data_IF_483873458406
#
_entry.id   IF_483873458406
#
_cell.length_a   1.000
_cell.length_b   1.000
_cell.length_c   1.000
_cell.angle_alpha   90.00
_cell.angle_beta   90.00
_cell.angle_gamma   90.00
#
_symmetry.space_group_name_H-M   'P 1'
#
loop_
_entity.id
_entity.type
_entity.pdbx_description
1 polymer ?
#
# COMPACT_ATOMS: atom_id res chain seq x y z
N UNK A 1 0.85 28.32 29.67
CA UNK A 1 1.83 27.81 28.61
C UNK A 1 3.14 27.31 29.26
N UNK A 2 3.63 26.95 30.05
CA UNK A 2 4.79 27.04 30.83
C UNK A 2 5.06 25.29 30.57
N UNK A 3 4.22 24.88 29.87
CA UNK A 3 4.89 23.81 29.80
C UNK A 3 5.21 23.30 28.07
N UNK A 4 5.08 24.03 27.01
CA UNK A 4 5.44 24.05 25.79
C UNK A 4 6.82 24.18 25.84
N UNK A 5 7.82 25.10 26.80
CA UNK A 5 8.92 25.04 26.25
C UNK A 5 9.73 24.29 26.61
N UNK A 6 9.26 22.98 27.08
CA UNK A 6 9.50 21.73 28.13
C UNK A 6 9.17 20.55 27.16
N UNK A 7 8.40 20.48 25.96
CA UNK A 7 8.13 19.40 25.36
C UNK A 7 9.12 18.96 24.11
N UNK A 8 9.34 17.71 24.28
CA UNK A 8 10.21 17.07 23.01
C UNK A 8 10.15 17.43 21.72
N UNK A 9 10.45 17.71 20.75
CA UNK A 9 9.94 17.58 19.26
C UNK A 9 10.26 16.20 18.83
N UNK A 10 9.05 15.90 18.20
CA UNK A 10 8.95 14.68 17.57
C UNK A 10 9.07 14.72 15.46
N UNK A 11 10.44 14.73 14.89
CA UNK A 11 10.22 15.00 13.87
C UNK A 11 9.88 13.51 12.55
N UNK A 12 9.58 14.22 11.71
CA UNK A 12 8.96 13.08 10.50
C UNK A 12 9.12 13.43 9.38
N UNK A 13 9.66 12.68 8.22
CA UNK A 13 9.40 12.57 7.43
C UNK A 13 8.71 12.42 5.77
N UNK A 14 7.90 12.45 5.60
CA UNK A 14 6.89 12.01 4.26
C UNK A 14 7.62 12.05 3.08
N UNK A 15 7.98 11.62 2.13
CA UNK A 15 8.37 11.34 0.74
C UNK A 15 7.11 11.61 -0.30
N UNK A 16 7.16 11.81 -1.47
CA UNK A 16 6.27 11.45 -2.31
C UNK A 16 7.15 12.24 -3.86
N UNK A 17 6.33 11.09 -4.69
CA UNK A 17 6.94 10.99 -6.06
C UNK A 17 5.69 11.53 -7.38
N UNK A 18 6.17 12.33 -8.00
CA UNK A 18 5.44 12.68 -8.83
C UNK A 18 5.68 12.16 -10.58
N UNK A 19 5.00 12.01 -10.76
CA UNK A 19 5.44 11.44 -12.49
C UNK A 19 4.00 11.57 -13.19
N UNK A 20 4.74 12.70 -13.74
CA UNK A 20 4.00 13.14 -15.33
C UNK A 20 3.66 12.71 -16.59
N UNK A 21 4.36 11.34 -16.40
CA UNK A 21 4.29 11.03 -17.82
C UNK A 21 3.10 9.77 -17.19
N UNK A 22 2.79 9.35 -16.28
CA UNK A 22 1.25 8.45 -15.96
C UNK A 22 0.55 9.66 -15.12
N UNK A 23 0.74 10.39 -15.26
CA UNK A 23 0.03 11.73 -14.42
C UNK A 23 -0.74 11.42 -12.77
N UNK A 24 0.36 10.70 -12.57
CA UNK A 24 0.26 10.30 -10.82
C UNK A 24 0.94 10.44 -10.18
N UNK A 25 0.51 11.12 -8.90
CA UNK A 25 1.41 11.68 -7.37
C UNK A 25 1.08 10.27 -6.47
N UNK A 26 2.46 10.13 -6.35
CA UNK A 26 2.47 9.09 -5.36
C UNK A 26 2.94 9.01 -3.44
N UNK A 27 2.11 9.14 -2.65
CA UNK A 27 3.17 9.98 -1.55
C UNK A 27 2.94 8.70 -0.68
N UNK A 28 4.13 8.64 0.06
CA UNK A 28 4.61 7.34 1.31
C UNK A 28 4.14 7.72 2.48
N UNK A 29 3.10 7.25 2.43
CA UNK A 29 2.33 7.75 3.57
C UNK A 29 1.32 6.00 4.07
N UNK A 30 1.54 5.78 5.09
CA UNK A 30 0.33 4.66 5.75
C UNK A 30 -1.22 5.00 5.99
N UNK A 31 -1.34 6.51 5.76
CA UNK A 31 -2.72 7.08 6.21
C UNK A 31 -3.41 7.92 5.39
N UNK A 32 -4.05 8.26 4.95
CA UNK A 32 -4.98 9.06 4.05
C UNK A 32 -4.60 10.79 4.51
N UNK A 33 -4.91 10.52 5.90
CA UNK A 33 -4.51 12.12 6.30
C UNK A 33 -3.31 12.43 6.17
N UNK A 34 -1.90 11.18 6.68
CA UNK A 34 -0.39 12.24 6.01
C UNK A 34 -0.09 12.68 5.03
N UNK A 35 -1.18 11.74 3.97
CA UNK A 35 -1.01 12.09 2.37
C UNK A 35 -1.63 13.62 2.37
N UNK A 36 -2.86 13.54 2.92
CA UNK A 36 -3.55 15.26 2.72
C UNK A 36 -2.80 16.37 3.58
N UNK A 37 -1.87 15.67 4.08
CA UNK A 37 -1.28 17.08 5.28
C UNK A 37 -0.11 17.49 3.80
N UNK A 38 0.18 16.64 3.04
CA UNK A 38 1.25 16.58 2.08
C UNK A 38 0.72 17.26 1.16
N UNK A 39 -0.04 16.81 0.21
CA UNK A 39 -1.04 17.26 -0.82
C UNK A 39 -1.34 18.97 -0.43
N UNK A 40 -2.09 19.01 0.85
CA UNK A 40 -2.24 20.47 1.52
C UNK A 40 -1.03 21.24 1.05
N UNK A 41 0.34 21.31 1.64
CA UNK A 41 1.34 21.46 2.27
C UNK A 41 2.14 21.91 0.38
N UNK A 42 1.91 20.91 -0.35
CA UNK A 42 2.42 21.19 -1.81
C UNK A 42 1.46 22.44 -2.74
N UNK A 43 -0.31 22.54 -2.34
CA UNK A 43 -1.06 23.07 -2.38
C UNK A 43 -0.83 24.71 -2.64
N UNK A 44 -0.80 24.65 -1.22
CA UNK A 44 0.04 25.61 -0.63
C UNK A 44 1.10 26.57 -1.01
N UNK A 45 1.94 25.75 -1.69
CA UNK A 45 3.59 25.92 -2.03
C UNK A 45 3.54 26.62 -3.45
N UNK A 46 2.64 25.95 -4.00
CA UNK A 46 2.30 25.47 -5.69
C UNK A 46 1.51 27.20 -6.28
N UNK A 47 0.51 27.35 -5.52
CA UNK A 47 -0.99 27.91 -5.54
C UNK A 47 -1.97 27.02 -5.66
N UNK A 48 -1.95 26.28 -7.04
CA UNK A 48 -2.80 25.44 -7.22
C UNK A 48 -1.97 23.41 -7.29
N UNK A 49 -2.95 22.51 -6.96
CA UNK A 49 -2.28 21.45 -7.20
C UNK A 49 -3.67 20.48 -7.48
N UNK A 50 -4.24 20.37 -8.54
CA UNK A 50 -5.37 19.25 -8.88
C UNK A 50 -5.35 18.09 -8.89
N UNK A 51 -5.20 17.25 -7.99
CA UNK A 51 -5.05 15.82 -7.48
C UNK A 51 -6.48 15.29 -6.99
N UNK A 52 -6.99 13.82 -7.06
CA UNK A 52 -7.94 13.52 -6.79
C UNK A 52 -7.16 11.90 -6.29
N UNK A 53 -7.75 11.04 -5.07
CA UNK A 53 -7.66 9.88 -5.05
C UNK A 53 -7.91 9.43 -6.12
N UNK A 54 -7.12 7.97 -6.81
CA UNK A 54 -7.85 6.68 -7.43
C UNK A 54 -9.33 6.38 -7.09
N UNK A 55 -9.99 6.61 -8.07
CA UNK A 55 -11.32 5.87 -7.86
C UNK A 55 -11.72 4.68 -8.35
N UNK A 56 -11.99 3.68 -8.16
CA UNK A 56 -12.12 2.25 -8.29
C UNK A 56 -13.86 1.99 -8.76
N UNK A 57 -13.66 1.64 -9.86
CA UNK A 57 -14.85 1.00 -10.91
C UNK A 57 -15.59 -0.02 -10.07
N UNK A 58 -15.00 -0.91 -8.96
CA UNK A 58 -16.12 -1.84 -8.38
C UNK A 58 -15.11 -1.29 -7.05
N UNK A 59 -16.10 -1.87 -5.88
CA UNK A 59 -15.84 -2.22 -4.41
C UNK A 59 -14.46 -2.69 -4.44
N UNK A 60 -13.30 -2.40 -3.32
CA UNK A 60 -12.35 -3.46 -3.59
C UNK A 60 -12.73 -4.29 -2.45
N UNK A 61 -12.96 -4.23 -1.63
CA UNK A 61 -13.33 -5.34 -0.64
C UNK A 61 -15.16 -6.69 -1.33
N UNK A 62 -15.00 -6.31 -2.50
CA UNK A 62 -16.10 -7.19 -3.35
C UNK A 62 -15.18 -7.69 -4.24
N UNK A 63 -14.29 -7.41 -4.66
CA UNK A 63 -13.19 -7.86 -5.91
C UNK A 63 -12.42 -8.87 -4.66
N UNK A 64 -11.80 -8.05 -3.49
CA UNK A 64 -10.96 -9.08 -2.74
C UNK A 64 -11.75 -10.48 -2.33
N UNK A 65 -12.93 -9.97 -1.73
CA UNK A 65 -13.79 -11.44 -1.74
C UNK A 65 -13.66 -12.31 -2.50
N UNK A 66 -14.15 -11.95 -3.73
CA UNK A 66 -14.61 -12.57 -4.66
C UNK A 66 -13.17 -13.35 -5.13
N UNK A 67 -11.62 -12.95 -4.97
CA UNK A 67 -10.90 -13.93 -4.83
C UNK A 67 -10.49 -14.64 -4.19
N UNK A 68 -10.66 -15.00 -2.98
CA UNK A 68 -10.52 -15.72 -2.00
C UNK A 68 -11.74 -16.82 -2.06
N UNK A 69 -12.81 -16.19 -2.98
CA UNK A 69 -14.31 -17.43 -2.63
C UNK A 69 -13.67 -18.35 -4.30
N UNK A 70 -14.01 -17.65 -4.87
CA UNK A 70 -13.60 -18.02 -6.66
C UNK A 70 -12.10 -18.76 -6.83
N UNK A 71 -11.32 -18.17 -6.15
CA UNK A 71 -9.70 -18.16 -6.75
C UNK A 71 -9.14 -17.67 -7.96
N UNK A 72 -10.31 -16.58 -8.74
CA UNK A 72 -10.04 -15.93 -9.75
C UNK A 72 -8.87 -15.00 -9.50
N UNK A 73 -7.81 -14.90 -8.86
CA UNK A 73 -6.53 -13.99 -8.69
C UNK A 73 -6.24 -13.52 -10.15
N UNK A 74 -6.36 -12.26 -10.39
CA UNK A 74 -5.65 -11.83 -11.67
C UNK A 74 -4.26 -12.17 -12.07
N UNK A 75 -4.22 -12.39 -12.74
CA UNK A 75 -2.37 -12.32 -13.61
C UNK A 75 -1.61 -11.72 -13.04
N UNK A 76 -0.96 -12.41 -12.34
CA UNK A 76 1.01 -12.13 -11.75
C UNK A 76 0.13 -11.42 -10.16
N UNK A 77 -0.92 -11.34 -9.85
CA UNK A 77 -0.62 -11.53 -8.51
C UNK A 77 -1.07 -13.01 -7.37
N UNK A 78 -0.24 -12.91 -6.55
CA UNK A 78 -0.47 -14.07 -5.62
C UNK A 78 -1.03 -13.56 -4.17
N UNK A 79 -1.33 -14.35 -3.68
CA UNK A 79 -2.12 -14.50 -2.51
C UNK A 79 -1.09 -14.54 -1.34
N UNK A 80 -0.75 -13.75 -0.21
CA UNK A 80 0.42 -14.27 0.75
C UNK A 80 -0.62 -14.39 1.97
N UNK A 81 0.02 -14.97 3.13
CA UNK A 81 -0.68 -15.38 3.85
C UNK A 81 -1.35 -14.09 5.13
N UNK A 82 -1.87 -13.48 4.63
CA UNK A 82 -2.45 -12.14 6.40
C UNK A 82 -3.50 -11.73 5.40
N UNK A 83 -4.94 -11.71 6.25
CA UNK A 83 -6.21 -11.24 5.75
C UNK A 83 -6.82 -10.40 7.14
N UNK A 84 -7.52 -9.31 6.63
CA UNK A 84 -8.94 -8.93 7.31
C UNK A 84 -9.82 -8.96 7.05
N UNK A 85 -11.27 -9.42 7.59
CA UNK A 85 -12.49 -10.06 7.39
C UNK A 85 -13.34 -9.26 8.03
N UNK A 86 -14.07 -8.20 7.74
CA UNK A 86 -14.83 -7.52 8.36
C UNK A 86 -16.54 -7.94 7.83
N UNK A 87 -17.25 -8.12 8.81
CA UNK A 87 -19.03 -8.39 8.73
C UNK A 87 -19.46 -6.65 8.65
N UNK A 88 -19.95 -6.52 6.82
CA UNK A 88 -21.24 -5.87 6.56
C UNK A 88 -21.92 -5.05 7.82
N UNK A 89 -22.33 -5.69 8.92
CA UNK A 89 -22.67 -5.60 10.17
C UNK A 89 -22.54 -4.15 10.80
N UNK A 90 -22.97 -3.06 11.40
CA UNK A 90 -22.53 -1.95 11.89
C UNK A 90 -22.47 -2.82 13.66
N UNK A 91 -20.80 -2.62 13.94
CA UNK A 91 -20.58 -3.09 15.68
C UNK A 91 -20.07 -5.35 15.33
N UNK A 92 -20.45 -5.65 13.69
CA UNK A 92 -20.05 -6.83 13.48
C UNK A 92 -18.94 -7.30 13.70
N UNK A 93 -18.48 -8.51 13.99
CA UNK A 93 -17.10 -9.40 14.27
C UNK A 93 -16.03 -8.72 13.04
N UNK A 94 -14.97 -8.48 13.27
CA UNK A 94 -13.50 -8.37 12.56
C UNK A 94 -12.51 -9.84 12.65
N UNK A 95 -12.08 -10.66 12.28
CA UNK A 95 -11.41 -11.32 12.33
C UNK A 95 -9.75 -10.78 11.47
N UNK A 96 -8.73 -11.39 12.10
CA UNK A 96 -7.75 -11.10 11.53
C UNK A 96 -6.58 -12.38 11.40
N UNK A 97 -6.13 -12.71 10.27
CA UNK A 97 -5.37 -13.64 10.07
C UNK A 97 -4.08 -13.38 9.70
N UNK A 98 -2.89 -14.11 10.36
CA UNK A 98 -1.34 -14.22 9.77
C UNK A 98 -1.01 -15.34 9.61
N UNK A 99 -0.10 -15.87 9.05
CA UNK A 99 0.62 -16.99 8.37
C UNK A 99 -0.69 -18.20 8.33
N UNK A 100 -1.29 -17.32 7.68
CA UNK A 100 -2.80 -18.56 7.45
C UNK A 100 -3.09 -19.02 5.86
N UNK A 101 -3.43 -19.94 5.41
CA UNK A 101 -3.44 -20.31 4.03
C UNK A 101 -5.02 -19.67 3.82
N UNK A 102 -5.46 -18.83 3.13
CA UNK A 102 -6.25 -17.88 2.36
C UNK A 102 -7.18 -18.62 1.83
N UNK A 103 -7.20 -19.86 1.33
CA UNK A 103 -7.51 -20.52 0.29
C UNK A 103 -8.44 -22.17 1.31
N UNK A 104 -7.90 -21.48 2.67
CA UNK A 104 -8.41 -23.13 3.49
C UNK A 104 -10.20 -22.85 3.65
N UNK A 105 -10.86 -24.01 4.28
CA UNK A 105 -11.68 -23.90 4.95
C UNK A 105 -12.27 -23.05 5.80
N UNK A 106 -11.55 -22.46 6.54
CA UNK A 106 -11.96 -21.54 8.04
C UNK A 106 -12.10 -20.23 6.91
N UNK A 107 -11.37 -19.75 6.00
CA UNK A 107 -11.70 -18.37 5.27
C UNK A 107 -12.91 -18.65 4.79
N UNK A 108 -13.28 -19.56 4.18
CA UNK A 108 -14.51 -20.00 3.27
C UNK A 108 -15.77 -19.77 4.33
N UNK A 109 -15.73 -19.97 5.08
CA UNK A 109 -16.17 -20.58 6.06
C UNK A 109 -16.90 -18.99 6.98
N UNK A 110 -16.19 -18.16 7.04
CA UNK A 110 -15.91 -16.82 7.17
C UNK A 110 -16.24 -15.94 6.20
N UNK A 111 -16.40 -15.84 4.95
CA UNK A 111 -16.90 -15.83 3.73
C UNK A 111 -18.22 -15.86 3.30
N UNK A 112 -19.10 -17.03 3.88
CA UNK A 112 -20.04 -17.94 3.63
C UNK A 112 -21.04 -16.98 4.92
N UNK A 113 -20.30 -16.61 6.05
CA UNK A 113 -20.91 -15.75 6.97
C UNK A 113 -21.23 -14.46 7.01
N UNK A 114 -20.66 -13.87 5.76
CA UNK A 114 -21.22 -12.56 5.22
C UNK A 114 -20.35 -11.53 5.37
N UNK A 115 -18.85 -12.14 5.73
CA UNK A 115 -17.54 -11.38 5.66
C UNK A 115 -16.88 -10.70 4.57
N UNK A 116 -16.61 -10.10 4.24
CA UNK A 116 -15.63 -9.36 3.60
C UNK A 116 -14.26 -9.12 3.96
N UNK A 117 -13.48 -9.05 2.72
CA UNK A 117 -12.34 -9.09 2.75
C UNK A 117 -11.80 -7.67 2.76
N UNK A 118 -11.68 -7.15 4.08
CA UNK A 118 -10.96 -5.35 3.82
C UNK A 118 -9.63 -5.41 4.11
N UNK A 119 -8.71 -5.90 4.15
CA UNK A 119 -7.31 -6.14 4.08
C UNK A 119 -6.82 -7.54 3.31
N UNK A 120 -6.32 -7.51 2.62
CA UNK A 120 -5.53 -8.50 1.47
C UNK A 120 -4.18 -8.46 1.28
N UNK A 121 -3.22 -9.78 1.68
CA UNK A 121 -1.50 -9.24 1.26
C UNK A 121 -1.50 -10.11 0.26
N UNK A 122 -0.85 -9.58 -0.47
CA UNK A 122 -0.58 -9.88 -1.92
C UNK A 122 1.01 -9.68 -2.27
N UNK A 123 1.52 -10.58 -3.10
CA UNK A 123 2.11 -10.61 -3.63
C UNK A 123 2.36 -10.36 -5.44
N UNK A 124 3.25 -9.17 -6.10
CA UNK A 124 3.25 -8.62 -7.55
C UNK A 124 4.21 -9.16 -8.24
N UNK A 125 4.07 -9.85 -9.03
CA UNK A 125 5.36 -10.64 -10.19
C UNK A 125 6.64 -11.12 -9.31
N UNK A 126 6.32 -11.85 -7.89
CA UNK A 126 7.31 -12.20 -6.77
C UNK A 126 8.29 -11.00 -7.21
N UNK A 127 7.95 -10.06 -7.21
CA UNK A 127 8.63 -8.66 -6.80
C UNK A 127 8.32 -7.55 -5.92
N UNK A 128 6.95 -7.45 -5.44
CA UNK A 128 6.23 -6.32 -4.72
C UNK A 128 5.63 -7.05 -3.73
N UNK A 129 5.53 -7.21 -2.26
CA UNK A 129 4.69 -7.49 -1.29
C UNK A 129 4.16 -6.57 -1.27
N UNK A 130 2.79 -6.54 -0.51
CA UNK A 130 2.23 -5.30 0.15
C UNK A 130 0.86 -5.82 0.82
N UNK A 131 0.08 -5.15 1.82
CA UNK A 131 -1.29 -5.39 2.29
C UNK A 131 -2.08 -4.28 1.63
N UNK A 132 -2.84 -4.78 1.16
CA UNK A 132 -3.74 -3.67 0.49
C UNK A 132 -5.52 -3.34 1.35
N UNK A 133 -5.57 -2.46 1.49
CA UNK A 133 -7.02 -2.31 2.06
C UNK A 133 -7.97 -1.64 0.80
N UNK A 134 -9.49 -1.51 1.44
CA UNK A 134 -10.56 -1.36 0.65
C UNK A 134 -10.33 0.05 0.41
N UNK A 135 -9.63 1.00 1.01
CA UNK A 135 -9.37 2.36 0.31
C UNK A 135 -8.49 2.81 -0.42
N UNK A 136 -7.76 1.66 -1.19
CA UNK A 136 -7.00 1.50 -2.34
C UNK A 136 -5.62 1.78 -2.07
N UNK A 137 -5.02 1.90 -0.45
CA UNK A 137 -4.08 2.26 0.09
C UNK A 137 -2.70 1.12 0.03
N UNK A 138 -2.10 0.74 -0.26
CA UNK A 138 -0.83 -0.14 -0.43
C UNK A 138 0.36 0.36 0.64
N UNK A 139 -0.58 -0.80 1.67
CA UNK A 139 0.70 -0.63 2.89
C UNK A 139 1.94 -1.66 3.60
N UNK A 140 2.51 -2.00 4.15
CA UNK A 140 3.58 -2.43 4.40
C UNK A 140 4.48 -3.23 3.00
N UNK A 141 4.64 -2.07 2.09
CA UNK A 141 5.59 -2.09 0.98
C UNK A 141 6.63 -2.89 1.00
N UNK A 142 7.02 -4.01 0.68
CA UNK A 142 8.68 -4.94 0.12
C UNK A 142 8.84 -5.30 -1.20
N UNK A 143 10.18 -4.19 -1.09
CA UNK A 143 10.54 -5.17 -2.36
C UNK A 143 11.36 -6.75 -2.30
N UNK A 144 11.49 -7.33 -3.22
CA UNK A 144 12.23 -8.81 -3.32
C UNK A 144 13.66 -8.44 -3.17
N UNK A 145 14.15 -9.74 -2.31
CA UNK A 145 15.63 -9.31 -2.36
C UNK A 145 16.66 -9.11 -3.19
N UNK A 146 15.86 -10.37 -4.35
CA UNK A 146 16.59 -10.02 -5.99
C UNK A 146 16.44 -8.48 -6.09
N UNK A 147 15.43 -7.81 -5.95
CA UNK A 147 15.70 -6.26 -6.75
C UNK A 147 16.61 -5.72 -5.63
N UNK A 148 16.49 -5.79 -4.74
CA UNK A 148 17.59 -5.00 -3.52
C UNK A 148 18.45 -4.97 -4.19
N UNK A 149 19.20 -6.66 -3.92
CA UNK A 149 20.51 -6.80 -4.60
C UNK A 149 20.80 -6.08 -6.18
N UNK A 150 20.29 -5.79 -6.72
CA UNK A 150 20.60 -5.47 -8.51
C UNK A 150 21.63 -4.22 -8.50
N UNK A 151 21.45 -3.17 -6.94
CA UNK A 151 21.96 -1.85 -6.86
C UNK A 151 23.67 -1.88 -5.82
N UNK A 152 23.66 -3.25 -5.27
CA UNK A 152 24.65 -3.85 -4.18
C UNK A 152 26.33 -3.08 -4.44
N UNK A 153 26.32 -3.59 -5.96
CA UNK A 153 27.71 -2.70 -6.57
C UNK A 153 28.49 -1.48 -6.28
N UNK A 154 27.05 -0.71 -6.01
CA UNK A 154 27.04 0.76 -6.41
C UNK A 154 27.76 1.02 -4.54
N UNK A 155 29.03 1.62 -4.26
CA UNK A 155 29.52 2.08 -3.23
C UNK A 155 28.51 2.61 -2.23
N UNK A 156 28.54 1.84 -0.81
CA UNK A 156 27.80 2.38 0.09
C UNK A 156 27.98 3.40 0.30
N UNK A 157 29.18 4.75 0.28
CA UNK A 157 29.75 5.69 0.65
C UNK A 157 29.44 6.92 -0.47
N UNK A 158 28.69 6.37 -1.81
CA UNK A 158 27.88 7.42 -2.19
C UNK A 158 26.37 6.92 -2.77
N UNK A 159 26.41 7.86 -1.44
CA UNK A 159 24.63 8.10 -1.41
C UNK A 159 24.18 8.52 -2.05
N UNK A 160 24.42 9.53 -3.04
CA UNK A 160 23.27 9.94 -4.48
C UNK A 160 23.22 9.40 -5.64
N UNK A 161 24.45 8.65 -6.10
CA UNK A 161 24.83 7.57 -6.90
C UNK A 161 23.48 6.20 -6.07
N UNK A 162 23.67 5.76 -5.05
CA UNK A 162 22.96 4.72 -4.89
C UNK A 162 21.09 5.44 -4.10
N UNK A 163 21.15 6.60 -3.75
CA UNK A 163 19.75 6.90 -3.57
C UNK A 163 18.97 6.94 -5.66
N UNK A 164 19.57 7.78 -6.47
CA UNK A 164 19.21 7.55 -7.83
C UNK A 164 19.09 5.98 -8.15
N UNK A 165 19.98 5.51 -8.03
CA UNK A 165 19.72 3.68 -8.50
C UNK A 165 18.38 3.15 -8.02
N UNK A 166 18.50 3.42 -6.65
CA UNK A 166 17.28 2.68 -5.98
C UNK A 166 15.81 2.66 -6.16
N UNK A 167 15.71 4.25 -6.20
CA UNK A 167 14.83 5.27 -6.51
C UNK A 167 14.44 5.39 -8.32
N UNK A 168 14.98 4.69 -8.97
CA UNK A 168 14.98 4.52 -10.41
C UNK A 168 14.07 2.77 -10.47
N UNK A 169 14.98 1.86 -9.88
CA UNK A 169 14.05 0.90 -9.61
C UNK A 169 12.95 0.42 -9.17
N UNK A 170 12.88 1.48 -7.86
CA UNK A 170 11.94 1.30 -7.39
C UNK A 170 10.33 2.01 -8.10
N UNK A 171 10.46 2.93 -8.95
CA UNK A 171 9.72 3.75 -9.53
C UNK A 171 9.44 2.67 -10.89
N UNK A 172 10.71 2.02 -11.55
CA UNK A 172 9.85 1.27 -12.47
C UNK A 172 9.25 -0.14 -12.16
N UNK A 173 9.21 -0.49 -10.66
CA UNK A 173 8.57 -1.50 -10.00
C UNK A 173 6.94 -1.17 -10.00
N UNK A 174 6.79 0.23 -9.19
CA UNK A 174 5.51 0.88 -8.93
C UNK A 174 4.42 1.02 -10.09
N UNK A 175 5.19 1.36 -10.93
CA UNK A 175 4.54 1.49 -12.73
C UNK A 175 3.85 0.45 -13.46
N UNK A 176 4.53 -0.77 -12.86
CA UNK A 176 3.94 -2.31 -13.66
C UNK A 176 2.80 -2.37 -12.59
N UNK A 177 3.27 -2.46 -11.61
CA UNK A 177 2.07 -2.11 -10.58
C UNK A 177 1.00 -1.56 -10.33
N UNK A 178 1.16 -0.30 -10.60
CA UNK A 178 0.16 0.77 -10.60
C UNK A 178 -0.10 1.39 -11.71
N UNK A 179 -0.54 0.69 -13.23
CA UNK A 179 -0.63 1.39 -14.88
C UNK A 179 -1.94 2.45 -14.28
#
# INVERSE_FOLDING_TARGET
MQLLPRAFSRTSQTFAWIDPEANMFYVDASSTRKAEELISLLRKTLGSLPVVPIQLKNQADVIMTDWLNEGNIPKNFSLENEAELCSALEGGGIIRCKQQDLLCDEIKNHLLADKFVTKLALNWADSISFLIGEEFALKRLKFSDVLQEQNEDIDKDDFAARFDADFALMTVEIKQLVP
#
